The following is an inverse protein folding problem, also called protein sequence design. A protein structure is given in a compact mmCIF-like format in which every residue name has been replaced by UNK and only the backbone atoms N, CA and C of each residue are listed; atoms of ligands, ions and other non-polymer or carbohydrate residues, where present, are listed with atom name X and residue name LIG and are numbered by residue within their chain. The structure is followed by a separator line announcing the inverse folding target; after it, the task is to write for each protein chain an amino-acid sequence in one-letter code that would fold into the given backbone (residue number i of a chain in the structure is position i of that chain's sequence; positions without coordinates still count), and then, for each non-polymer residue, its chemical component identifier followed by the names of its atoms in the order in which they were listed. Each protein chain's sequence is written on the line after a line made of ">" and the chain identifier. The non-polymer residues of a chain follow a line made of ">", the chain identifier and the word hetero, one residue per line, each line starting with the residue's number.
data_IF_236875550794
#
_entry.id   IF_236875550794
#
_cell.length_a   1.000
_cell.length_b   1.000
_cell.length_c   1.000
_cell.angle_alpha   90.00
_cell.angle_beta   90.00
_cell.angle_gamma   90.00
#
_symmetry.space_group_name_H-M   'P 1'
#
loop_
_entity.id
_entity.type
_entity.pdbx_description
1 polymer ?
#
# COMPACT_ATOMS: atom_id res chain seq x y z
N UNK A 1 4.40 12.33 19.00
CA UNK A 1 4.42 12.34 17.46
C UNK A 1 3.28 13.52 16.65
N UNK A 2 2.56 13.46 17.79
CA UNK A 2 1.34 14.37 17.53
C UNK A 2 1.72 15.71 17.03
N UNK A 3 2.59 15.95 17.69
CA UNK A 3 3.03 17.67 17.31
C UNK A 3 3.47 17.89 16.03
N UNK A 4 4.16 17.24 15.58
CA UNK A 4 5.03 17.19 13.84
C UNK A 4 4.02 16.73 13.00
N UNK A 5 2.98 16.23 13.44
CA UNK A 5 2.26 15.69 12.38
C UNK A 5 1.18 16.77 11.87
N UNK A 6 0.66 17.53 13.20
CA UNK A 6 -0.34 18.88 13.29
C UNK A 6 0.59 19.54 12.54
N UNK A 7 1.90 19.89 12.32
CA UNK A 7 2.84 20.53 11.58
C UNK A 7 2.91 20.68 10.72
N UNK A 8 2.70 19.69 9.90
CA UNK A 8 2.85 18.83 8.64
C UNK A 8 4.00 18.82 8.30
N UNK A 9 5.02 18.23 9.75
CA UNK A 9 6.62 18.79 9.44
C UNK A 9 7.10 17.26 8.95
N UNK A 10 5.84 16.30 9.13
CA UNK A 10 6.48 14.67 8.50
C UNK A 10 7.26 14.16 9.74
N UNK A 11 7.54 12.98 9.64
CA UNK A 11 8.33 12.12 10.10
C UNK A 11 8.33 10.29 10.16
N UNK A 12 9.18 9.46 10.83
CA UNK A 12 9.37 8.37 10.49
C UNK A 12 8.47 7.84 11.89
N UNK A 13 7.36 7.31 11.39
CA UNK A 13 5.96 6.76 12.28
C UNK A 13 7.00 5.45 13.38
N UNK A 14 6.73 5.85 14.37
CA UNK A 14 7.11 4.85 15.52
C UNK A 14 8.79 4.75 15.48
N UNK A 15 9.37 3.74 15.37
CA UNK A 15 10.88 3.45 15.15
C UNK A 15 11.50 3.74 13.76
N UNK A 16 10.93 3.56 12.83
CA UNK A 16 11.21 3.63 11.49
C UNK A 16 11.68 2.53 11.11
N UNK A 17 11.36 1.59 11.58
CA UNK A 17 12.25 -0.02 11.73
C UNK A 17 11.01 -0.94 11.13
N UNK A 18 9.96 -0.26 11.05
CA UNK A 18 8.95 -1.56 10.81
C UNK A 18 9.19 -1.59 8.98
N UNK A 19 8.73 -2.48 8.44
CA UNK A 19 8.21 -3.12 7.09
C UNK A 19 6.81 -1.93 6.82
N UNK A 20 6.66 -1.33 5.64
CA UNK A 20 5.88 -0.66 5.35
C UNK A 20 5.17 -1.70 3.38
N UNK A 21 4.00 -2.01 4.31
CA UNK A 21 3.80 -2.56 2.69
C UNK A 21 3.10 -1.66 1.78
N UNK A 22 3.41 -1.03 0.53
CA UNK A 22 2.59 0.03 0.04
C UNK A 22 2.61 -0.72 -2.18
N UNK A 23 1.27 -0.75 -2.01
CA UNK A 23 1.07 -0.22 -3.53
C UNK A 23 0.66 0.76 -4.48
N UNK A 24 1.27 1.22 -5.43
CA UNK A 24 0.47 2.48 -5.77
C UNK A 24 -0.78 2.11 -6.23
N UNK A 25 -1.62 3.25 -6.02
CA UNK A 25 -3.22 3.11 -6.37
C UNK A 25 -3.57 2.52 -7.52
N UNK A 26 -2.95 3.04 -8.44
CA UNK A 26 -3.39 2.37 -9.74
C UNK A 26 -2.52 1.25 -10.53
N UNK A 27 -1.84 0.80 -9.61
CA UNK A 27 -1.50 -0.81 -9.55
C UNK A 27 -2.08 -1.17 -8.84
N UNK A 28 -3.37 -1.18 -7.81
CA UNK A 28 -3.65 -1.52 -6.96
C UNK A 28 -5.13 -1.73 -8.09
N UNK A 29 -5.59 -1.13 -9.00
CA UNK A 29 -6.72 -0.80 -9.04
C UNK A 29 -6.41 -2.03 -10.38
N UNK A 30 -5.55 -1.47 -11.29
CA UNK A 30 -4.84 -2.61 -12.53
C UNK A 30 -5.18 -3.88 -11.92
N UNK A 31 -4.28 -4.39 -10.66
CA UNK A 31 -4.77 -5.82 -10.64
C UNK A 31 -5.76 -5.80 -10.18
N UNK A 32 -6.89 -5.83 -9.77
CA UNK A 32 -8.18 -5.98 -9.98
C UNK A 32 -8.97 -6.28 -11.21
N UNK A 33 -8.72 -5.45 -11.64
CA UNK A 33 -8.99 -5.27 -12.90
C UNK A 33 -8.79 -6.62 -14.17
N UNK A 34 -7.59 -6.84 -13.82
CA UNK A 34 -6.72 -7.77 -14.60
C UNK A 34 -7.18 -9.53 -14.07
N UNK A 35 -7.17 -9.24 -12.52
CA UNK A 35 -7.55 -10.46 -11.79
C UNK A 35 -9.06 -10.69 -11.85
N UNK A 36 -9.99 -10.08 -12.63
CA UNK A 36 -11.33 -9.90 -13.26
C UNK A 36 -11.45 -10.43 -14.78
N UNK A 37 -10.72 -9.94 -15.58
CA UNK A 37 -10.60 -10.24 -16.79
C UNK A 37 -9.67 -11.47 -17.44
N UNK A 38 -8.57 -12.08 -16.60
CA UNK A 38 -7.47 -13.04 -16.89
C UNK A 38 -7.98 -14.63 -16.25
N UNK A 39 -8.34 -15.54 -16.43
CA UNK A 39 -9.10 -16.58 -15.73
C UNK A 39 -7.56 -17.05 -15.05
N UNK A 40 -6.45 -17.13 -15.34
CA UNK A 40 -5.29 -17.47 -14.36
C UNK A 40 -5.00 -17.27 -13.17
N UNK A 41 -5.35 -16.08 -13.16
CA UNK A 41 -5.36 -15.51 -11.93
C UNK A 41 -6.53 -16.43 -10.24
N UNK A 42 -6.38 -17.03 -9.91
CA UNK A 42 -6.53 -17.69 -8.74
C UNK A 42 -6.12 -17.72 -7.42
N UNK A 43 -7.04 -18.07 -6.57
CA UNK A 43 -6.46 -17.74 -5.27
C UNK A 43 -5.97 -16.52 -4.67
N UNK A 44 -5.30 -16.56 -3.37
CA UNK A 44 -5.01 -14.82 -2.76
C UNK A 44 -3.65 -14.43 -3.30
N UNK A 45 -4.22 -12.61 -3.85
CA UNK A 45 -3.02 -12.12 -4.55
C UNK A 45 -2.31 -10.97 -3.63
N UNK A 46 -1.64 -10.52 -3.33
CA UNK A 46 -1.07 -9.40 -2.85
C UNK A 46 -0.94 -8.43 -3.27
N UNK A 47 -1.67 -7.24 -3.66
CA UNK A 47 -1.36 -6.24 -3.54
C UNK A 47 -0.68 -5.21 -2.99
N UNK A 48 0.59 -5.35 -2.88
CA UNK A 48 1.83 -5.31 -1.24
C UNK A 48 2.57 -4.41 -1.81
#
# INVERSE_FOLDING_TARGET
>A
MIPLFMMFAGGPLGTGRQWFSWIHLDDLVDLIYESLRNPAYTGVINGT
#
